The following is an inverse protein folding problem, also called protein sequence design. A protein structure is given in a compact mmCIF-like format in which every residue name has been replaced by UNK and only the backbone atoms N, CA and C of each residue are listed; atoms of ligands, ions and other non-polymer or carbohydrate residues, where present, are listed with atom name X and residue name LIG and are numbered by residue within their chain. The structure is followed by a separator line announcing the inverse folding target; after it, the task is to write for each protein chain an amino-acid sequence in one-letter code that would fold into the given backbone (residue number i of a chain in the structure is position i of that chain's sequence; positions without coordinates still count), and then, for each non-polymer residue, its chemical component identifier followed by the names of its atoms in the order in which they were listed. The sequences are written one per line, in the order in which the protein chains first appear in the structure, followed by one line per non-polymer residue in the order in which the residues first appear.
data_IF_604557404665
#
_entry.id   IF_604557404665
#
_cell.length_a   1.000
_cell.length_b   1.000
_cell.length_c   1.000
_cell.angle_alpha   90.00
_cell.angle_beta   90.00
_cell.angle_gamma   90.00
#
_symmetry.space_group_name_H-M   'P 1'
#
loop_
_entity.id
_entity.type
_entity.pdbx_description
1 polymer ?
#
# COMPACT_ATOMS: atom_id res chain seq x y z
N UNK A 1 2.65 25.12 8.00
CA UNK A 1 1.98 24.26 7.37
C UNK A 1 1.49 25.00 5.91
N UNK A 2 1.99 23.41 4.89
CA UNK A 2 1.69 24.30 3.43
C UNK A 2 -0.05 23.69 3.37
N UNK A 3 -0.83 24.42 2.64
CA UNK A 3 -2.29 24.10 2.76
C UNK A 3 -2.44 22.16 2.01
N UNK A 4 -2.89 21.45 2.67
CA UNK A 4 -3.40 20.61 1.14
C UNK A 4 -4.21 21.24 0.57
N UNK A 5 -4.07 20.50 -1.14
CA UNK A 5 -4.52 21.20 -1.87
C UNK A 5 -5.89 21.37 -2.03
N UNK A 6 -6.85 22.37 -2.31
CA UNK A 6 -8.39 22.10 -2.32
C UNK A 6 -8.85 20.71 -2.20
N UNK A 7 -9.60 20.29 -0.98
CA UNK A 7 -10.09 18.99 -0.95
C UNK A 7 -12.12 19.17 -1.43
N UNK A 8 -11.54 20.09 -2.01
CA UNK A 8 -13.43 20.42 -2.18
C UNK A 8 -13.88 19.54 -3.14
N UNK A 9 -13.01 18.94 -4.15
CA UNK A 9 -13.25 18.15 -5.37
C UNK A 9 -13.16 16.70 -5.20
N UNK A 10 -12.65 16.73 -3.98
CA UNK A 10 -11.88 15.03 -3.49
C UNK A 10 -13.27 14.14 -3.58
N UNK A 11 -12.70 12.95 -3.83
CA UNK A 11 -13.89 11.84 -3.42
C UNK A 11 -13.28 11.65 -2.31
N UNK A 12 -14.57 10.35 -1.84
CA UNK A 12 -14.35 10.40 -0.15
C UNK A 12 -14.29 11.11 1.06
N UNK A 13 -13.98 10.88 2.04
CA UNK A 13 -14.16 11.62 3.14
C UNK A 13 -12.88 11.19 3.94
N UNK A 14 -12.93 11.93 5.01
CA UNK A 14 -11.75 12.21 6.39
C UNK A 14 -12.01 11.72 7.88
N UNK A 15 -11.24 11.29 8.46
CA UNK A 15 -11.56 10.63 9.32
C UNK A 15 -10.00 10.66 10.59
N UNK A 16 -10.36 11.00 11.71
CA UNK A 16 -9.50 11.60 12.57
C UNK A 16 -8.93 9.63 12.86
N UNK A 17 -8.07 9.81 13.37
CA UNK A 17 -7.34 8.25 13.45
C UNK A 17 -5.80 8.74 14.37
N UNK A 18 -6.05 8.76 15.75
CA UNK A 18 -4.76 9.15 16.35
C UNK A 18 -4.72 10.51 16.02
N UNK A 19 -2.76 11.22 15.67
CA UNK A 19 -3.01 12.38 15.13
C UNK A 19 -2.97 12.88 13.84
N UNK A 20 -3.48 11.61 13.21
CA UNK A 20 -3.79 11.96 11.94
C UNK A 20 -4.91 12.22 11.42
N UNK A 21 -5.71 13.42 10.21
CA UNK A 21 -6.22 13.27 9.53
C UNK A 21 -6.23 12.16 8.36
N UNK A 22 -7.11 11.27 7.58
CA UNK A 22 -6.91 10.16 6.52
C UNK A 22 -7.68 10.74 6.02
N UNK A 23 -7.41 10.57 4.73
CA UNK A 23 -8.17 10.41 3.20
C UNK A 23 -8.93 9.08 3.52
N UNK A 24 -9.41 8.60 3.30
CA UNK A 24 -10.67 7.20 3.46
C UNK A 24 -12.11 7.90 2.07
N UNK A 25 -11.81 6.31 1.49
CA UNK A 25 -12.83 6.08 0.30
C UNK A 25 -13.76 4.77 0.87
N UNK A 26 -14.89 4.60 0.77
CA UNK A 26 -15.79 3.91 1.36
C UNK A 26 -16.95 3.51 0.37
N UNK A 27 -16.55 2.55 -0.82
CA UNK A 27 -17.27 2.19 -1.92
C UNK A 27 -17.70 1.06 -2.31
N UNK A 28 -18.66 0.87 -3.15
CA UNK A 28 -19.69 -0.31 -3.20
C UNK A 28 -20.63 -0.78 -2.05
N UNK A 29 -21.22 -2.09 -1.93
CA UNK A 29 -21.99 -2.77 -1.14
C UNK A 29 -21.83 -4.42 -1.22
N UNK A 30 -21.85 -4.79 -0.22
CA UNK A 30 -21.51 -6.36 -0.02
C UNK A 30 -20.53 -6.33 1.51
N UNK A 31 -19.99 -7.57 1.76
CA UNK A 31 -19.01 -8.01 2.31
C UNK A 31 -17.84 -6.89 2.38
N UNK A 32 -16.95 -6.65 3.40
CA UNK A 32 -16.32 -5.37 3.47
C UNK A 32 -14.77 -6.07 3.27
N UNK A 33 -13.96 -5.46 2.09
CA UNK A 33 -12.96 -5.34 1.67
C UNK A 33 -11.92 -4.38 1.91
N UNK A 34 -10.45 -4.64 3.03
CA UNK A 34 -9.68 -3.30 3.15
C UNK A 34 -8.88 -3.79 1.87
N UNK A 35 -8.16 -2.73 1.23
CA UNK A 35 -6.87 -2.42 0.16
C UNK A 35 -6.13 -1.63 0.48
N UNK A 36 -5.59 -2.33 0.52
CA UNK A 36 -3.92 -1.48 0.95
C UNK A 36 -3.12 -1.24 -0.21
N UNK A 37 -2.35 -0.04 -0.15
CA UNK A 37 -1.95 0.34 -1.70
C UNK A 37 -0.41 -0.20 -1.16
N UNK A 38 0.11 -0.04 -2.04
CA UNK A 38 1.87 -0.26 -2.29
C UNK A 38 2.38 1.10 -1.62
N UNK A 39 4.09 0.84 -1.26
CA UNK A 39 5.29 1.82 -1.35
C UNK A 39 5.32 3.00 -2.62
N UNK A 40 4.78 4.25 -1.87
CA UNK A 40 4.19 5.26 -3.17
C UNK A 40 3.43 5.28 -3.83
N UNK A 41 1.96 4.60 -4.10
CA UNK A 41 0.84 4.56 -4.56
C UNK A 41 0.10 5.17 -3.08
N UNK A 42 -0.78 5.65 -3.58
CA UNK A 42 -2.36 6.72 -3.54
C UNK A 42 -3.27 5.78 -3.79
N UNK A 43 -4.79 6.35 -3.37
CA UNK A 43 -5.70 5.53 -3.82
C UNK A 43 -6.48 5.24 -5.21
N UNK A 44 -5.77 6.77 -5.65
CA UNK A 44 -6.06 6.40 -7.36
C UNK A 44 -5.58 5.57 -7.86
N UNK A 45 -4.64 5.01 -7.66
CA UNK A 45 -3.59 3.83 -8.46
C UNK A 45 -4.35 2.46 -8.25
N UNK A 46 -5.32 2.48 -7.32
CA UNK A 46 -6.18 1.33 -7.26
C UNK A 46 -7.44 1.69 -7.85
N UNK A 47 -8.01 2.68 -8.27
CA UNK A 47 -9.39 2.91 -8.98
C UNK A 47 -9.54 1.56 -9.95
N UNK A 48 -8.32 1.24 -10.89
CA UNK A 48 -8.77 0.07 -12.08
C UNK A 48 -9.33 -0.84 -11.42
N UNK A 49 -8.70 -1.42 -10.22
CA UNK A 49 -8.97 -2.59 -9.57
C UNK A 49 -10.45 -2.52 -8.68
N UNK A 50 -10.60 -1.41 -7.95
CA UNK A 50 -12.19 -0.75 -7.51
C UNK A 50 -12.89 -0.83 -8.26
N UNK A 51 -13.19 -0.39 -9.35
CA UNK A 51 -13.68 -0.46 -10.14
C UNK A 51 -14.60 -1.84 -11.18
N UNK A 52 -13.77 -2.69 -10.32
CA UNK A 52 -13.97 -4.31 -10.70
C UNK A 52 -15.18 -4.70 -9.51
N UNK A 53 -14.54 -4.35 -8.28
CA UNK A 53 -14.93 -4.70 -7.17
C UNK A 53 -15.96 -4.47 -6.47
N UNK A 54 -16.51 -2.97 -6.73
CA UNK A 54 -17.36 -2.64 -6.16
C UNK A 54 -18.73 -2.83 -6.59
N UNK A 55 -19.06 -3.96 -7.27
CA UNK A 55 -20.03 -4.49 -7.48
C UNK A 55 -20.17 -5.75 -6.52
N UNK A 56 -19.26 -6.29 -6.64
CA UNK A 56 -19.42 -7.40 -5.68
C UNK A 56 -18.61 -7.08 -3.83
N UNK A 57 -18.30 -6.22 -3.49
CA UNK A 57 -17.61 -5.54 -2.44
C UNK A 57 -17.81 -4.28 -1.87
N UNK A 58 -17.85 -4.17 -0.81
CA UNK A 58 -17.63 -2.78 0.01
C UNK A 58 -16.20 -2.54 0.35
N UNK A 59 -15.77 -1.95 -0.80
CA UNK A 59 -14.36 -1.71 -0.59
C UNK A 59 -14.37 -0.51 -0.30
N UNK A 60 -12.82 -0.50 1.34
CA UNK A 60 -12.38 0.35 1.83
C UNK A 60 -11.13 0.58 1.69
N UNK A 61 -10.61 1.75 1.31
CA UNK A 61 -9.24 1.95 1.08
C UNK A 61 -8.91 3.73 1.65
N UNK A 62 -7.54 3.78 1.96
CA UNK A 62 -7.02 5.04 2.84
C UNK A 62 -6.10 4.85 1.99
N UNK A 63 -5.25 6.83 2.09
CA UNK A 63 -4.54 7.04 2.39
C UNK A 63 -3.25 7.09 3.35
N UNK A 64 -1.85 6.08 3.46
CA UNK A 64 -1.52 6.25 4.68
C UNK A 64 -0.95 7.81 4.99
N UNK A 65 -0.05 7.76 6.23
CA UNK A 65 0.05 9.24 6.33
C UNK A 65 0.86 9.74 5.95
N UNK A 66 0.96 11.02 5.31
CA UNK A 66 1.96 11.75 4.24
C UNK A 66 1.59 10.92 2.79
N UNK A 67 0.57 10.22 2.79
CA UNK A 67 0.41 10.22 1.29
C UNK A 67 -1.03 10.49 1.08
N UNK A 68 -1.22 10.51 -0.63
CA UNK A 68 -2.52 11.02 -1.31
C UNK A 68 -3.07 12.45 -0.37
N UNK A 69 -4.01 12.62 0.18
CA UNK A 69 -4.64 13.67 1.14
C UNK A 69 -4.66 13.78 2.42
N UNK A 70 -3.81 12.76 2.92
CA UNK A 70 -3.53 12.37 3.95
C UNK A 70 -3.19 13.65 4.71
N UNK A 71 -3.06 13.44 6.10
CA UNK A 71 -2.28 14.63 6.82
C UNK A 71 -0.69 14.00 6.65
N UNK A 72 0.21 15.44 6.52
CA UNK A 72 2.02 15.11 6.15
C UNK A 72 2.36 14.10 7.50
N UNK A 73 3.53 13.61 7.14
CA UNK A 73 4.40 12.91 8.16
C UNK A 73 4.96 14.17 8.70
N UNK A 74 5.14 13.91 9.89
CA UNK A 74 5.68 14.87 11.28
C UNK A 74 7.36 14.83 10.86
N UNK A 75 8.22 15.55 11.67
CA UNK A 75 9.55 15.23 11.56
C UNK A 75 9.95 14.12 12.63
N UNK A 76 9.20 13.62 13.74
CA UNK A 76 8.96 12.68 14.62
C UNK A 76 8.82 11.40 14.09
N UNK A 77 7.45 11.80 12.98
CA UNK A 77 6.96 10.45 12.63
C UNK A 77 7.38 9.02 12.09
N UNK A 78 7.60 7.88 12.89
CA UNK A 78 8.36 7.16 12.57
C UNK A 78 7.23 6.07 11.86
N UNK A 79 7.04 5.43 10.92
CA UNK A 79 6.20 4.39 10.48
C UNK A 79 6.66 2.75 11.18
N UNK A 80 5.64 2.44 12.52
CA UNK A 80 6.00 0.99 12.11
C UNK A 80 4.95 0.00 12.00
N UNK A 81 5.29 -1.18 11.89
CA UNK A 81 4.31 -2.52 11.55
C UNK A 81 3.15 -2.44 12.45
N UNK A 82 2.71 -2.06 13.89
CA UNK A 82 1.92 -2.37 14.59
C UNK A 82 1.27 -1.09 14.64
N UNK A 83 1.62 -0.06 14.55
CA UNK A 83 1.04 1.22 14.62
C UNK A 83 0.26 1.75 13.13
N UNK A 84 0.47 0.85 11.91
CA UNK A 84 0.08 0.66 11.05
C UNK A 84 -1.31 -0.12 11.37
N UNK A 85 -0.95 -1.45 11.05
CA UNK A 85 -1.97 -2.18 12.25
C UNK A 85 -3.44 -1.73 12.75
N UNK A 86 -3.01 -1.16 13.86
CA UNK A 86 -4.04 -0.85 14.76
C UNK A 86 -4.45 0.86 14.09
N UNK A 87 -4.44 1.47 13.11
CA UNK A 87 -4.72 2.26 12.35
C UNK A 87 -5.55 1.68 11.09
N UNK A 88 -5.16 0.79 10.50
CA UNK A 88 -6.40 -0.43 9.90
C UNK A 88 -7.28 -0.85 10.82
N UNK A 89 -7.32 -0.92 12.29
CA UNK A 89 -8.58 -1.26 12.60
C UNK A 89 -9.26 -0.47 13.24
N UNK A 90 -8.59 1.16 13.33
CA UNK A 90 -9.29 2.54 13.70
C UNK A 90 -10.32 3.17 12.56
N UNK A 91 -9.82 3.25 11.19
CA UNK A 91 -10.23 3.07 9.79
C UNK A 91 -11.66 2.45 10.00
N UNK A 92 -11.27 0.93 9.85
CA UNK A 92 -12.41 -0.05 10.23
C UNK A 92 -13.44 0.38 10.88
N UNK A 93 -13.10 0.59 12.32
CA UNK A 93 -13.73 1.03 13.17
C UNK A 93 -15.00 2.51 12.87
N UNK A 94 -14.29 3.47 12.24
CA UNK A 94 -14.53 4.70 11.98
C UNK A 94 -15.77 4.55 10.92
N UNK A 95 -15.49 3.57 10.01
CA UNK A 95 -16.40 3.26 8.84
C UNK A 95 -17.52 2.15 9.07
N UNK A 96 -17.53 1.76 10.63
CA UNK A 96 -18.53 1.01 11.19
C UNK A 96 -18.95 -0.06 10.83
N UNK A 97 -17.23 -0.81 10.02
CA UNK A 97 -16.97 -2.46 9.94
C UNK A 97 -17.04 -3.02 11.26
N UNK A 98 -18.07 -3.84 11.81
CA UNK A 98 -17.78 -4.71 13.01
C UNK A 98 -17.40 -6.07 12.00
N UNK A 99 -18.33 -6.38 11.30
CA UNK A 99 -17.62 -8.19 10.57
C UNK A 99 -16.31 -8.00 9.78
N UNK A 100 -15.96 -9.41 10.74
CA UNK A 100 -14.65 -9.82 9.56
C UNK A 100 -14.33 -9.51 8.25
N UNK A 101 -13.27 -8.91 8.02
CA UNK A 101 -13.07 -8.33 6.32
C UNK A 101 -11.94 -8.77 5.80
N UNK A 102 -11.98 -9.16 4.50
CA UNK A 102 -11.05 -9.51 3.33
C UNK A 102 -9.78 -8.36 3.53
N UNK A 103 -8.66 -8.94 3.98
CA UNK A 103 -7.66 -7.96 3.85
C UNK A 103 -6.74 -7.92 2.34
N UNK A 104 -6.72 -7.08 1.58
CA UNK A 104 -5.57 -7.12 0.57
C UNK A 104 -4.39 -5.98 0.87
N UNK A 105 -3.50 -6.86 0.16
CA UNK A 105 -2.38 -5.76 0.48
C UNK A 105 -1.53 -5.68 -0.85
N UNK A 106 -1.05 -4.86 -1.44
CA UNK A 106 -0.19 -5.02 -2.87
C UNK A 106 1.12 -4.66 -1.93
N UNK A 107 2.65 -5.21 -2.78
CA UNK A 107 4.02 -4.69 -2.83
C UNK A 107 3.78 -5.05 -0.91
N UNK A 108 4.58 -3.72 -0.67
CA UNK A 108 4.80 -3.49 0.76
C UNK A 108 3.52 -3.89 1.65
N UNK A 109 2.54 -3.50 1.39
CA UNK A 109 1.63 -3.63 2.32
C UNK A 109 0.76 -4.68 2.65
N UNK A 110 1.35 -5.64 2.23
CA UNK A 110 1.44 -7.42 2.43
C UNK A 110 2.08 -7.45 3.86
N UNK A 111 3.39 -6.85 4.51
CA UNK A 111 3.15 -6.41 5.52
C UNK A 111 2.46 -6.37 7.01
N UNK A 112 1.39 -5.45 5.91
CA UNK A 112 0.41 -5.14 7.26
C UNK A 112 -0.84 -6.11 7.03
N UNK A 113 -1.44 -6.20 6.11
CA UNK A 113 -2.30 -6.79 5.99
C UNK A 113 -2.30 -8.79 6.38
N UNK A 114 -1.10 -9.42 6.82
CA UNK A 114 -0.17 -10.19 7.07
C UNK A 114 -0.21 -10.28 8.71
N UNK A 115 0.14 -8.80 8.96
CA UNK A 115 0.69 -8.35 10.21
C UNK A 115 -1.07 -8.37 11.13
N UNK A 116 -1.87 -7.65 10.40
CA UNK A 116 -3.31 -7.72 10.75
C UNK A 116 -4.24 -8.59 10.81
N UNK A 117 -4.29 -9.58 9.86
CA UNK A 117 -4.57 -11.02 10.22
C UNK A 117 -4.26 -11.59 11.58
N UNK A 118 -2.85 -11.51 11.69
CA UNK A 118 -2.12 -12.59 12.65
C UNK A 118 -2.58 -12.23 14.00
N UNK A 119 -2.79 -10.50 14.33
CA UNK A 119 -3.06 -9.88 15.20
C UNK A 119 -4.68 -10.03 15.51
N UNK A 120 -5.72 -9.68 14.38
CA UNK A 120 -6.92 -9.49 14.58
C UNK A 120 -7.69 -10.76 14.06
N UNK A 121 -7.14 -11.98 14.14
CA UNK A 121 -7.70 -13.00 13.45
C UNK A 121 -9.43 -12.91 13.90
N UNK A 122 -10.35 -12.39 14.87
CA UNK A 122 -11.36 -12.42 14.70
C UNK A 122 -11.99 -11.40 13.89
N UNK A 123 -11.52 -10.38 13.42
CA UNK A 123 -11.61 -9.23 12.52
C UNK A 123 -11.31 -9.42 10.75
N UNK A 124 -10.84 -10.91 10.66
CA UNK A 124 -10.59 -11.18 9.42
C UNK A 124 -11.39 -12.18 8.67
N UNK A 125 -11.82 -11.86 7.64
CA UNK A 125 -12.70 -13.60 6.59
C UNK A 125 -11.35 -13.71 5.95
N UNK A 126 -10.12 -13.08 4.81
CA UNK A 126 -9.22 -13.94 4.37
C UNK A 126 -7.83 -12.53 3.77
N UNK A 127 -7.22 -13.37 3.34
CA UNK A 127 -6.13 -12.41 3.29
C UNK A 127 -5.65 -12.80 1.79
N UNK A 128 -5.43 -11.39 1.07
CA UNK A 128 -4.85 -11.54 -0.51
C UNK A 128 -3.51 -10.64 -0.54
N UNK A 129 -2.41 -11.47 -1.22
CA UNK A 129 -1.39 -10.85 -1.05
C UNK A 129 -0.89 -10.73 -2.60
N UNK A 130 -0.52 -9.58 -3.31
CA UNK A 130 -0.55 -8.94 -4.48
C UNK A 130 1.02 -8.90 -4.99
N UNK A 131 1.68 -9.43 -5.24
CA UNK A 131 3.30 -9.53 -5.59
C UNK A 131 3.74 -9.02 -4.68
N UNK A 132 3.82 -9.72 -3.24
CA UNK A 132 4.47 -9.29 -2.60
C UNK A 132 5.56 -8.88 -1.50
N UNK A 133 5.78 -7.94 -0.97
CA UNK A 133 7.30 -7.78 -0.45
C UNK A 133 7.87 -8.86 1.01
N UNK A 134 8.16 -10.13 0.78
CA UNK A 134 8.75 -11.29 1.11
C UNK A 134 10.28 -11.02 1.81
N UNK A 135 11.02 -10.62 2.31
CA UNK A 135 12.44 -10.71 3.14
C UNK A 135 13.13 -11.35 3.57
N UNK A 136 14.01 -12.28 2.75
CA UNK A 136 14.51 -13.87 2.63
C UNK A 136 15.78 -13.26 3.85
N UNK A 137 16.79 -11.67 4.18
CA UNK A 137 17.50 -11.59 5.29
C UNK A 137 16.99 -10.16 5.26
N UNK A 138 17.70 -9.55 6.72
CA UNK A 138 17.71 -8.25 6.62
C UNK A 138 18.57 -7.51 6.43
N UNK A 139 18.76 -7.21 5.73
CA UNK A 139 19.76 -6.33 4.63
C UNK A 139 20.71 -4.98 4.80
N UNK A 140 19.65 -4.38 5.79
CA UNK A 140 20.20 -2.63 6.52
C UNK A 140 20.67 -3.15 7.86
N UNK A 141 21.71 -2.57 7.63
CA UNK A 141 23.03 -2.39 9.03
C UNK A 141 22.54 -1.18 9.70
N UNK A 142 22.07 -0.17 8.86
CA UNK A 142 21.99 1.71 9.39
C UNK A 142 21.11 1.28 9.71
N UNK A 143 21.35 2.63 10.74
CA UNK A 143 19.75 2.66 12.10
C UNK A 143 19.08 3.01 11.51
N UNK A 144 17.45 2.97 11.85
CA UNK A 144 16.36 3.27 11.76
C UNK A 144 16.40 5.33 11.63
N UNK A 145 16.66 5.53 12.50
CA UNK A 145 16.56 6.92 13.29
C UNK A 145 17.73 7.73 12.31
N UNK A 146 18.96 7.27 11.55
CA UNK A 146 20.03 7.42 10.73
C UNK A 146 19.21 7.88 8.96
N UNK A 147 18.71 6.89 8.87
CA UNK A 147 17.86 6.51 7.14
C UNK A 147 17.02 7.74 7.56
N UNK A 148 16.04 7.80 8.68
CA UNK A 148 14.90 8.31 8.79
C UNK A 148 15.44 9.99 8.48
N UNK A 149 16.39 10.58 9.38
CA UNK A 149 17.11 11.70 9.26
C UNK A 149 17.77 11.68 7.96
N UNK A 150 18.29 11.04 6.79
CA UNK A 150 19.00 11.11 5.77
C UNK A 150 17.42 11.38 4.80
N UNK A 151 16.28 10.84 4.68
CA UNK A 151 15.30 11.04 3.99
C UNK A 151 14.64 12.63 4.17
N UNK A 152 14.91 13.27 5.20
CA UNK A 152 13.98 14.68 5.95
C UNK A 152 15.47 15.51 5.26
N UNK A 153 16.62 15.22 5.60
CA UNK A 153 17.31 16.00 4.70
C UNK A 153 17.41 15.89 3.30
N UNK A 154 17.29 15.16 2.86
CA UNK A 154 17.36 14.91 1.07
C UNK A 154 16.40 15.65 0.71
N UNK A 155 14.81 15.22 1.46
CA UNK A 155 13.66 16.57 1.30
C UNK A 155 14.03 17.75 1.17
N UNK A 156 14.36 17.97 2.45
CA UNK A 156 14.58 19.64 2.84
C UNK A 156 15.57 20.29 1.80
N UNK A 157 16.91 19.68 1.72
CA UNK A 157 17.85 19.70 0.33
C UNK A 157 16.94 20.50 -1.05
N UNK A 158 16.40 19.21 -1.18
CA UNK A 158 15.59 19.29 -2.41
C UNK A 158 14.54 20.54 -2.42
N UNK A 159 13.70 20.54 -1.34
CA UNK A 159 13.00 21.64 -1.33
C UNK A 159 13.51 23.14 -1.13
N UNK A 160 14.53 23.34 -0.77
CA UNK A 160 15.64 24.54 -1.02
C UNK A 160 16.43 24.63 -2.17
N UNK A 161 16.53 24.24 -3.08
CA UNK A 161 16.84 23.90 -4.31
C UNK A 161 15.31 24.21 -4.92
N UNK A 162 14.73 23.41 -4.80
CA UNK A 162 13.75 23.81 -6.16
C UNK A 162 12.71 24.69 -5.96
N UNK A 163 13.28 25.65 -4.83
CA UNK A 163 12.69 27.04 -3.79
C UNK A 163 13.19 27.74 -4.46
N UNK A 164 14.37 28.01 -5.10
CA UNK A 164 15.67 29.33 -5.66
C UNK A 164 15.97 29.11 -6.85
N UNK A 165 15.14 27.98 -7.52
CA UNK A 165 15.07 28.00 -9.22
C UNK A 165 13.84 28.24 -9.92
N UNK A 166 12.81 28.18 -9.04
CA UNK A 166 11.26 28.47 -8.91
C UNK A 166 10.33 27.32 -9.14
N UNK A 167 11.20 26.04 -9.20
CA UNK A 167 10.24 24.96 -9.31
C UNK A 167 9.21 24.46 -8.42
N UNK A 168 7.87 24.82 -8.78
CA UNK A 168 7.16 24.43 -7.20
C UNK A 168 6.91 23.13 -7.19
N UNK A 169 7.28 22.05 -8.12
CA UNK A 169 6.87 20.56 -8.36
C UNK A 169 8.40 20.33 -8.66
N UNK A 170 7.97 18.93 -8.09
CA UNK A 170 9.56 17.83 -8.72
C UNK A 170 8.53 16.94 -9.99
N UNK A 171 9.98 16.85 -10.60
CA UNK A 171 9.38 16.34 -11.79
C UNK A 171 9.16 14.20 -12.09
N UNK A 172 8.53 14.33 -10.83
CA UNK A 172 7.99 13.01 -9.97
C UNK A 172 7.13 12.42 -10.78
N UNK A 173 6.37 13.33 -11.61
CA UNK A 173 5.31 12.77 -12.34
C UNK A 173 5.77 11.45 -13.70
N UNK A 174 6.83 12.09 -14.13
CA UNK A 174 7.18 11.85 -15.07
C UNK A 174 7.95 10.43 -14.71
N UNK A 175 8.29 10.31 -13.72
CA UNK A 175 8.87 8.65 -13.10
C UNK A 175 7.78 8.04 -12.46
N UNK A 176 6.98 8.43 -11.92
CA UNK A 176 5.64 7.72 -11.32
C UNK A 176 4.97 6.96 -12.98
N UNK A 177 4.66 7.76 -14.41
CA UNK A 177 4.08 7.75 -14.99
C UNK A 177 4.42 6.13 -15.76
N UNK A 178 6.10 5.99 -15.66
CA UNK A 178 7.32 5.23 -15.80
C UNK A 178 7.11 4.06 -15.20
N UNK A 179 7.07 4.35 -13.85
CA UNK A 179 7.24 3.09 -13.04
C UNK A 179 5.74 2.31 -12.49
N UNK A 180 4.43 2.95 -12.91
CA UNK A 180 3.10 2.74 -12.56
C UNK A 180 2.70 2.61 -14.12
N UNK A 181 2.18 1.13 -14.56
CA UNK A 181 1.62 0.94 -16.05
C UNK A 181 0.35 1.84 -16.23
N UNK A 182 0.17 2.19 -17.13
CA UNK A 182 -1.43 2.25 -17.52
C UNK A 182 -2.34 1.35 -17.28
N UNK A 183 -3.44 1.52 -16.88
CA UNK A 183 -4.85 0.20 -17.20
C UNK A 183 -4.32 -0.11 -18.53
N UNK A 184 -5.37 -1.24 -18.61
CA UNK A 184 -5.67 -1.80 -20.69
C UNK A 184 -6.50 -0.61 -21.04
N UNK A 185 -7.47 0.34 -20.38
CA UNK A 185 -8.33 1.16 -20.91
C UNK A 185 -7.77 2.64 -20.77
N UNK A 186 -6.09 2.59 -20.60
CA UNK A 186 -5.58 3.47 -20.23
C UNK A 186 -5.65 4.45 -19.01
N UNK A 187 -5.20 5.65 -18.59
CA UNK A 187 -5.47 6.29 -17.35
C UNK A 187 -6.48 6.85 -17.13
N UNK A 188 -7.91 7.07 -16.26
CA UNK A 188 -8.74 7.27 -16.23
C UNK A 188 -8.79 9.01 -15.52
N UNK A 189 -9.23 9.45 -15.62
CA UNK A 189 -9.36 11.05 -15.28
C UNK A 189 -8.83 11.17 -14.13
N UNK A 190 -9.11 10.66 -12.61
CA UNK A 190 -9.13 10.82 -11.45
C UNK A 190 -7.54 10.39 -11.35
N UNK A 191 -6.73 9.55 -12.10
CA UNK A 191 -5.71 8.95 -12.02
C UNK A 191 -4.24 10.28 -12.43
N UNK A 192 -4.84 10.91 -13.56
CA UNK A 192 -4.55 11.97 -14.41
C UNK A 192 -4.61 12.89 -13.47
N UNK A 193 -5.52 13.52 -12.94
CA UNK A 193 -5.81 14.54 -11.95
C UNK A 193 -5.02 14.97 -11.24
N UNK A 194 -4.75 13.31 -10.03
CA UNK A 194 -4.52 13.69 -8.74
C UNK A 194 -3.05 13.36 -8.89
N UNK A 195 -2.32 12.27 -9.77
CA UNK A 195 -1.45 11.81 -10.18
C UNK A 195 -0.32 13.34 -10.67
N UNK A 196 -1.07 14.21 -11.42
CA UNK A 196 -0.18 15.38 -11.42
C UNK A 196 -0.11 16.57 -10.18
N UNK A 197 -0.88 16.33 -9.28
CA UNK A 197 -1.18 17.06 -8.14
C UNK A 197 -0.06 16.78 -6.95
N UNK A 198 -0.17 15.62 -6.99
CA UNK A 198 0.12 14.54 -5.34
C UNK A 198 1.48 14.40 -5.96
N UNK A 199 2.44 13.53 -6.43
CA UNK A 199 3.63 13.10 -7.05
C UNK A 199 4.83 14.06 -7.05
N UNK A 200 4.45 15.42 -7.67
CA UNK A 200 4.89 16.69 -7.47
C UNK A 200 5.43 16.64 -6.32
N UNK A 201 4.53 16.67 -4.72
CA UNK A 201 5.09 17.32 -3.61
C UNK A 201 6.02 16.60 -3.07
N UNK A 202 6.65 17.66 -2.40
CA UNK A 202 7.98 16.91 -1.46
C UNK A 202 7.05 15.91 -0.14
N UNK A 203 6.22 16.54 0.77
CA UNK A 203 5.62 15.84 1.29
C UNK A 203 5.64 14.47 1.02
N UNK A 204 5.37 13.74 -0.28
CA UNK A 204 5.23 12.58 -0.47
C UNK A 204 6.10 11.82 -0.77
N UNK A 205 7.11 12.32 -1.24
CA UNK A 205 8.25 11.92 -1.57
C UNK A 205 9.26 11.48 -0.15
N UNK A 206 9.06 12.27 1.06
CA UNK A 206 9.04 12.17 2.31
C UNK A 206 8.40 11.18 2.66
N UNK A 207 7.06 10.98 2.98
CA UNK A 207 6.61 10.27 3.31
C UNK A 207 7.30 8.34 2.77
N UNK A 208 6.90 8.39 1.20
CA UNK A 208 7.66 7.34 0.66
C UNK A 208 9.37 6.85 1.04
N UNK A 209 9.87 8.01 1.30
CA UNK A 209 11.47 7.93 2.12
C UNK A 209 11.26 6.92 3.13
N UNK A 210 10.80 7.50 4.36
CA UNK A 210 10.66 7.44 5.64
C UNK A 210 9.97 6.22 5.68
N UNK A 211 8.71 6.13 5.14
CA UNK A 211 8.31 4.48 4.92
C UNK A 211 9.41 3.20 4.54
N UNK A 212 9.87 3.30 3.73
CA UNK A 212 11.15 2.64 3.39
C UNK A 212 12.10 2.65 3.97
N UNK A 213 12.25 3.63 4.71
CA UNK A 213 13.30 3.82 6.00
C UNK A 213 12.63 2.74 6.63
N UNK A 214 12.24 2.74 7.22
CA UNK A 214 11.27 1.82 8.40
C UNK A 214 11.26 0.34 8.06
N UNK A 215 11.01 0.41 6.32
CA UNK A 215 10.58 -1.48 6.06
C UNK A 215 11.12 -2.69 7.05
N UNK A 216 12.62 -2.07 7.02
CA UNK A 216 13.54 -3.39 8.01
C UNK A 216 13.28 -3.83 9.52
N UNK A 217 12.71 -2.07 10.30
CA UNK A 217 12.08 -2.58 11.53
C UNK A 217 11.12 -3.70 11.45
N UNK A 218 10.18 -2.66 10.32
CA UNK A 218 8.95 -3.18 10.49
C UNK A 218 9.05 -4.91 9.95
N UNK A 219 9.73 -5.13 9.09
CA UNK A 219 10.43 -7.02 8.80
C UNK A 219 10.66 -7.28 9.88
N UNK A 220 10.93 -6.59 11.11
CA UNK A 220 11.91 -7.25 12.24
C UNK A 220 10.38 -7.90 13.46
N UNK A 221 9.73 -6.87 13.53
CA UNK A 221 8.79 -7.05 13.91
C UNK A 221 7.60 -8.09 13.54
N UNK A 222 7.51 -8.02 11.64
CA UNK A 222 6.50 -9.13 11.45
C UNK A 222 7.07 -10.47 11.65
N UNK A 223 8.65 -10.67 11.92
CA UNK A 223 9.48 -11.92 12.46
C UNK A 223 8.86 -12.09 13.68
N UNK A 224 8.78 -11.18 14.51
CA UNK A 224 8.32 -11.55 15.68
C UNK A 224 7.61 -12.09 15.72
N UNK A 225 6.07 -11.01 15.20
CA UNK A 225 4.99 -11.70 15.20
C UNK A 225 4.41 -13.04 15.00
N UNK A 226 4.65 -13.45 13.42
CA UNK A 226 5.12 -14.81 13.00
C UNK A 226 4.88 -15.96 14.12
N UNK A 227 6.04 -15.65 15.24
CA UNK A 227 6.59 -16.48 16.24
C UNK A 227 5.27 -16.75 17.19
N UNK A 228 4.71 -15.36 17.62
CA UNK A 228 3.97 -15.58 18.65
C UNK A 228 2.84 -15.01 18.41
N UNK A 229 2.04 -15.30 17.14
CA UNK A 229 0.64 -15.10 16.21
C UNK A 229 0.49 -16.02 15.13
N UNK A 230 -0.11 -17.20 14.88
CA UNK A 230 0.20 -18.10 14.06
C UNK A 230 -0.82 -17.44 12.94
N UNK A 231 -1.01 -17.68 11.57
CA UNK A 231 -2.11 -17.31 10.85
C UNK A 231 -3.23 -17.63 11.32
N UNK A 232 -4.61 -17.17 11.11
CA UNK A 232 -6.02 -17.37 11.20
C UNK A 232 -6.15 -18.21 10.15
N UNK A 233 -7.27 -19.85 10.59
CA UNK A 233 -7.69 -20.51 9.67
C UNK A 233 -8.77 -19.81 8.95
N UNK A 234 -8.05 -18.86 7.79
CA UNK A 234 -9.10 -18.41 6.96
C UNK A 234 -8.44 -18.47 5.60
N UNK A 235 -9.45 -17.99 4.05
CA UNK A 235 -8.48 -18.16 2.85
C UNK A 235 -7.31 -17.38 3.07
N UNK A 236 -6.50 -17.68 2.13
CA UNK A 236 -5.10 -17.29 2.01
C UNK A 236 -4.91 -17.37 0.33
N UNK A 237 -4.45 -16.24 -0.20
CA UNK A 237 -4.43 -16.21 -1.83
C UNK A 237 -3.13 -15.47 -1.70
N UNK A 238 -2.10 -15.99 -2.22
CA UNK A 238 -0.97 -15.33 -2.94
C UNK A 238 -1.06 -15.05 -4.03
N UNK A 239 -0.96 -13.75 -4.84
CA UNK A 239 -0.51 -13.18 -6.60
C UNK A 239 0.63 -12.91 -6.76
N UNK A 240 1.47 -13.65 -7.78
CA UNK A 240 2.77 -13.60 -8.29
C UNK A 240 2.89 -12.56 -9.30
N UNK A 241 3.52 -11.58 -10.18
CA UNK A 241 3.96 -10.92 -11.12
C UNK A 241 5.42 -11.78 -11.50
N UNK A 242 4.88 -12.66 -12.59
CA UNK A 242 5.74 -12.97 -13.02
C UNK A 242 6.42 -12.36 -14.23
N UNK A 243 7.83 -11.39 -13.79
CA UNK A 243 8.74 -10.80 -15.11
C UNK A 243 9.19 -11.77 -16.36
N UNK A 244 9.87 -10.90 -17.42
CA UNK A 244 9.65 -11.40 -18.47
C UNK A 244 11.17 -11.97 -18.23
N UNK A 245 12.18 -11.10 -17.73
CA UNK A 245 13.70 -11.53 -17.25
C UNK A 245 13.80 -13.08 -16.52
N UNK A 246 14.14 -14.22 -17.50
CA UNK A 246 14.41 -15.58 -17.30
C UNK A 246 14.54 -15.87 -15.80
N UNK A 247 16.22 -15.30 -15.66
CA UNK A 247 16.41 -15.44 -14.00
C UNK A 247 16.49 -14.58 -12.97
N UNK A 248 15.45 -13.62 -13.33
CA UNK A 248 14.58 -12.48 -12.21
C UNK A 248 13.39 -13.35 -11.90
N UNK A 249 12.67 -13.80 -12.99
CA UNK A 249 11.67 -15.01 -12.58
C UNK A 249 11.80 -16.12 -11.68
N UNK A 250 12.46 -16.73 -12.62
CA UNK A 250 12.92 -17.88 -11.15
C UNK A 250 12.79 -17.58 -10.33
N UNK A 251 14.13 -16.86 -9.94
CA UNK A 251 13.87 -16.15 -8.05
C UNK A 251 12.66 -15.54 -7.37
N UNK A 252 12.25 -14.21 -8.31
CA UNK A 252 11.09 -13.98 -7.72
C UNK A 252 9.57 -15.04 -7.35
N UNK A 253 9.68 -16.20 -8.16
CA UNK A 253 8.62 -17.03 -8.08
C UNK A 253 8.93 -17.73 -6.70
N UNK A 254 10.26 -18.16 -6.59
CA UNK A 254 10.68 -19.15 -5.44
C UNK A 254 10.75 -18.44 -4.37
N UNK A 255 10.67 -16.80 -4.46
CA UNK A 255 10.89 -16.12 -3.26
C UNK A 255 9.15 -16.43 -2.66
N UNK A 256 8.01 -15.95 -3.69
CA UNK A 256 6.81 -15.88 -3.68
C UNK A 256 6.30 -16.70 -3.03
N UNK A 257 6.57 -18.13 -3.53
CA UNK A 257 6.28 -19.14 -3.06
C UNK A 257 6.51 -19.46 -1.45
N UNK A 258 8.04 -19.28 -1.36
CA UNK A 258 8.15 -19.04 0.03
C UNK A 258 7.76 -18.28 1.02
N UNK A 259 6.84 -17.34 0.70
CA UNK A 259 6.19 -15.99 1.38
C UNK A 259 4.58 -17.22 1.53
N UNK A 260 4.54 -17.37 0.51
CA UNK A 260 3.00 -18.08 0.57
C UNK A 260 3.15 -19.81 1.51
N UNK A 261 4.09 -20.15 1.43
CA UNK A 261 4.47 -21.37 2.81
C UNK A 261 4.62 -20.56 4.22
N UNK A 262 4.76 -19.78 3.98
CA UNK A 262 5.17 -18.86 5.49
C UNK A 262 3.66 -18.50 5.82
N UNK A 263 3.14 -18.13 5.24
CA UNK A 263 1.60 -17.69 5.24
C UNK A 263 0.22 -18.70 5.64
N UNK A 264 0.84 -19.93 4.65
CA UNK A 264 -0.11 -21.38 4.69
C UNK A 264 -0.93 -20.94 3.69
N UNK A 265 -0.30 -20.51 2.63
CA UNK A 265 -1.49 -19.91 1.55
C UNK A 265 -2.41 -21.09 0.71
N UNK A 266 -3.22 -21.14 0.34
CA UNK A 266 -4.24 -22.10 0.21
C UNK A 266 -3.80 -22.38 -1.58
N UNK A 267 -3.88 -20.50 -1.62
CA UNK A 267 -3.42 -20.54 -3.06
C UNK A 267 -2.78 -19.47 -3.52
N UNK A 268 -1.76 -20.06 -4.66
CA UNK A 268 -0.86 -19.12 -5.01
C UNK A 268 -1.34 -19.14 -6.56
N UNK A 269 -1.24 -18.32 -7.31
CA UNK A 269 -1.51 -17.70 -8.52
C UNK A 269 -0.29 -17.28 -9.11
N UNK A 270 0.26 -17.44 -10.06
CA UNK A 270 1.32 -16.46 -10.86
C UNK A 270 0.46 -16.08 -12.24
N UNK A 271 0.32 -14.68 -12.64
CA UNK A 271 0.31 -14.27 -13.34
C UNK A 271 1.46 -13.58 -14.52
N UNK A 272 1.47 -14.37 -15.72
CA UNK A 272 2.36 -14.62 -16.41
C UNK A 272 2.87 -13.10 -17.58
N UNK A 273 3.86 -12.51 -17.56
CA UNK A 273 4.42 -11.75 -18.27
C UNK A 273 3.59 -10.36 -17.29
N UNK A 274 3.42 -10.47 -16.08
CA UNK A 274 2.88 -9.29 -15.68
C UNK A 274 4.19 -8.46 -14.82
N UNK A 275 3.47 -7.45 -14.62
CA UNK A 275 4.68 -6.10 -13.84
C UNK A 275 4.02 -6.22 -12.25
N UNK A 276 4.85 -5.78 -11.66
CA UNK A 276 4.86 -5.71 -10.40
C UNK A 276 3.59 -4.50 -10.08
N UNK A 277 2.92 -3.89 -10.77
CA UNK A 277 1.59 -3.16 -10.44
C UNK A 277 0.38 -3.93 -10.72
N UNK A 278 0.21 -4.94 -10.47
CA UNK A 278 -1.00 -5.84 -10.83
C UNK A 278 -2.12 -5.06 -10.68
N UNK A 279 -2.32 -4.10 -10.00
CA UNK A 279 -3.63 -3.70 -9.48
C UNK A 279 -3.96 -2.89 -10.63
N UNK A 280 -3.15 -2.10 -10.96
CA UNK A 280 -3.18 -1.16 -12.41
C UNK A 280 -3.35 -2.18 -13.71
N UNK A 281 -2.39 -3.06 -14.12
CA UNK A 281 -1.71 -3.64 -15.12
C UNK A 281 -3.15 -4.87 -15.70
N UNK A 282 -3.29 -5.32 -14.61
CA UNK A 282 -4.29 -6.58 -14.63
C UNK A 282 -5.43 -6.62 -13.75
N UNK A 283 -6.33 -5.48 -13.72
CA UNK A 283 -7.77 -5.53 -12.64
C UNK A 283 -8.57 -6.09 -12.85
N UNK A 284 -8.71 -7.02 -13.96
CA UNK A 284 -9.89 -7.97 -14.08
C UNK A 284 -9.73 -9.41 -13.46
N UNK A 285 -8.62 -9.66 -13.98
CA UNK A 285 -7.44 -11.13 -13.21
C UNK A 285 -7.54 -11.10 -11.92
N UNK A 286 -7.12 -10.15 -11.53
CA UNK A 286 -6.81 -9.68 -9.84
C UNK A 286 -8.16 -9.65 -9.32
N UNK A 287 -9.52 -9.41 -9.62
CA UNK A 287 -10.57 -8.83 -8.96
C UNK A 287 -11.18 -10.16 -9.35
N UNK A 288 -11.19 -11.12 -9.99
CA UNK A 288 -11.25 -12.42 -10.36
C UNK A 288 -10.94 -13.47 -9.29
N UNK A 289 -9.30 -13.38 -8.99
CA UNK A 289 -8.71 -13.49 -7.99
C UNK A 289 -9.38 -13.38 -6.46
N UNK A 290 -9.52 -11.96 -6.00
CA UNK A 290 -9.85 -11.58 -5.24
C UNK A 290 -11.12 -12.15 -5.13
N UNK A 291 -12.07 -12.45 -5.47
CA UNK A 291 -14.07 -12.65 -5.96
C UNK A 291 -13.75 -14.47 -5.27
N UNK A 292 -13.12 -14.90 -5.37
CA UNK A 292 -12.73 -16.50 -5.31
C UNK A 292 -12.16 -16.35 -3.73
N UNK A 293 -11.83 -15.81 -2.85
CA UNK A 293 -12.14 -15.92 -1.66
C UNK A 293 -13.18 -15.26 -0.64
N UNK A 294 -14.12 -15.85 -1.29
CA UNK A 294 -15.53 -15.13 -0.24
C UNK A 294 -15.72 -16.55 0.16
#
# INVERSE_FOLDING_TARGET
MTPIPHTEDAPGEFVTVGDHRLHVLDEGAGPPLLLMAALGSNWFDLDPLVSRLVSSWRVIRYDRPGYGLSSPVGRQHLPTLLGEVDRMVEVLDARGVTEPVVVVGHSLASLYVEAFARRHPERTAGVVVLDGSYVLVPWRLVPLSFRVGNAHRLVGTARAVTSRVGLRRWPSLGVWTRVVPAPPEGRGESQRHWGARLFGQPEFLLAMLVENAAFGAMNKTLRQLRRSNPMPRVPVTVVVASSTLPGWRLFWEWKQQRYADVLGADRITVLPRAKHFLVSERPDEVAEIIDDVR
#
